data_IF_936203106982
#
_entry.id   IF_936203106982
#
_cell.length_a   1.000
_cell.length_b   1.000
_cell.length_c   1.000
_cell.angle_alpha   90.00
_cell.angle_beta   90.00
_cell.angle_gamma   90.00
#
_symmetry.space_group_name_H-M   'P 1'
#
loop_
_entity.id
_entity.type
_entity.pdbx_description
1 polymer ?
#
# COMPACT_ATOMS: atom_id res chain seq x y z
N UNK A 1 -12.31 -11.67 -8.66
CA UNK A 1 -11.93 -11.26 -7.29
C UNK A 1 -10.71 -10.29 -8.10
N UNK A 2 -10.16 -9.64 -7.02
CA UNK A 2 -8.71 -8.76 -7.62
C UNK A 2 -7.82 -9.61 -6.04
N UNK A 3 -6.57 -9.14 -6.69
CA UNK A 3 -5.86 -9.23 -5.38
C UNK A 3 -4.39 -8.12 -5.44
N UNK A 4 -4.61 -7.86 -3.69
CA UNK A 4 -3.47 -6.26 -3.78
C UNK A 4 -2.56 -6.83 -2.92
N UNK A 5 -1.19 -7.33 -3.52
CA UNK A 5 -0.23 -7.53 -2.72
C UNK A 5 0.76 -6.57 -2.76
N UNK A 6 1.67 -6.33 -1.53
CA UNK A 6 3.14 -6.29 -1.43
C UNK A 6 3.99 -6.97 -1.38
N UNK A 7 4.66 -6.74 -2.19
CA UNK A 7 6.31 -7.69 -2.38
C UNK A 7 7.39 -7.02 -2.43
N UNK A 8 7.98 -7.51 -1.35
CA UNK A 8 9.48 -7.16 -0.91
C UNK A 8 10.37 -8.01 -1.85
N UNK A 9 11.62 -7.96 -1.66
CA UNK A 9 12.92 -8.93 -2.36
C UNK A 9 13.02 -10.38 -1.82
N UNK A 10 12.26 -9.97 -0.50
CA UNK A 10 12.25 -11.84 0.05
C UNK A 10 10.72 -12.19 -0.47
N UNK A 11 10.04 -11.94 -0.85
CA UNK A 11 8.57 -12.39 -1.71
C UNK A 11 7.35 -11.13 -1.06
N UNK A 12 6.42 -11.77 -1.05
CA UNK A 12 4.96 -11.09 -0.60
C UNK A 12 4.69 -11.71 0.87
N UNK A 13 4.79 -9.66 1.72
CA UNK A 13 4.99 -9.83 2.77
C UNK A 13 3.51 -9.16 3.89
N UNK A 14 2.15 -8.74 2.72
CA UNK A 14 0.70 -8.78 2.73
C UNK A 14 0.02 -8.43 1.40
N UNK A 15 -1.06 -9.52 1.53
CA UNK A 15 -1.79 -9.39 0.57
C UNK A 15 -3.46 -9.35 1.16
N UNK A 16 -4.19 -8.59 0.14
CA UNK A 16 -5.66 -8.61 0.29
C UNK A 16 -6.30 -9.05 -1.22
N UNK A 17 -7.59 -9.97 -0.95
CA UNK A 17 -8.37 -10.47 -1.51
C UNK A 17 -9.81 -10.04 -1.65
N UNK A 18 -10.13 -9.52 -2.76
CA UNK A 18 -11.21 -8.32 -2.81
C UNK A 18 -12.18 -9.09 -3.99
N UNK A 19 -13.60 -8.87 -3.56
CA UNK A 19 -14.43 -9.16 -4.67
C UNK A 19 -14.50 -8.09 -5.45
N UNK A 20 -14.31 -7.94 -6.58
CA UNK A 20 -14.55 -6.61 -7.34
C UNK A 20 -13.56 -6.44 -7.80
N UNK A 21 -13.54 -4.56 -8.34
CA UNK A 21 -12.47 -3.84 -8.70
C UNK A 21 -11.76 -3.39 -7.88
N UNK A 22 -10.46 -2.86 -7.30
CA UNK A 22 -9.90 -2.14 -6.04
C UNK A 22 -10.44 -0.44 -6.35
N UNK A 23 -11.33 -0.33 -5.08
CA UNK A 23 -11.81 1.23 -5.42
C UNK A 23 -10.13 2.20 -4.49
N UNK A 24 -10.56 3.51 -4.27
CA UNK A 24 -9.41 4.09 -3.91
C UNK A 24 -9.67 3.92 -2.48
N UNK A 25 -11.11 3.81 -1.82
CA UNK A 25 -11.23 3.75 -0.61
C UNK A 25 -10.69 2.33 0.16
N UNK A 26 -11.07 1.05 -0.51
CA UNK A 26 -10.31 0.16 -0.63
C UNK A 26 -8.79 0.05 -0.40
N UNK A 27 -7.72 0.64 -0.99
CA UNK A 27 -6.73 0.98 -1.19
C UNK A 27 -6.30 1.37 -0.27
N UNK A 28 -7.09 2.96 -0.13
CA UNK A 28 -6.37 3.59 1.51
C UNK A 28 -6.54 2.58 3.10
N UNK A 29 -7.92 1.77 2.85
CA UNK A 29 -8.16 1.14 4.10
C UNK A 29 -6.61 -0.07 3.93
N UNK A 30 -6.41 -0.38 2.74
CA UNK A 30 -5.51 -1.96 2.70
C UNK A 30 -3.98 -1.12 3.34
N UNK A 31 -3.78 0.13 2.87
CA UNK A 31 -2.46 1.06 2.52
C UNK A 31 -2.37 1.02 4.35
N UNK A 32 -3.59 1.93 4.51
CA UNK A 32 -3.06 2.37 6.26
C UNK A 32 -3.16 0.45 7.60
N UNK A 33 -3.93 -0.35 7.34
CA UNK A 33 -4.44 -1.18 8.23
C UNK A 33 -3.03 -2.06 8.26
N UNK A 34 -2.42 -2.21 6.56
CA UNK A 34 -1.65 -3.42 6.48
C UNK A 34 -0.60 -3.01 5.75
N UNK A 35 -0.50 -2.09 5.07
CA UNK A 35 1.10 -1.79 4.47
C UNK A 35 1.81 -1.07 5.29
N UNK A 36 1.26 0.47 5.67
CA UNK A 36 2.27 1.45 7.01
C UNK A 36 2.49 0.98 8.38
N UNK A 37 1.77 -0.81 8.88
CA UNK A 37 2.54 -0.83 9.94
C UNK A 37 4.17 -1.56 9.76
N UNK A 38 4.14 -2.39 8.54
CA UNK A 38 5.00 -2.91 8.21
C UNK A 38 6.83 -2.31 7.38
N UNK A 39 6.34 -0.27 7.35
CA UNK A 39 7.00 0.57 6.76
C UNK A 39 7.50 0.76 7.94
N UNK A 40 9.35 1.16 7.78
CA UNK A 40 9.92 2.12 8.80
C UNK A 40 10.59 3.37 7.76
N UNK A 41 11.19 4.68 8.68
CA UNK A 41 11.52 5.55 7.98
C UNK A 41 12.67 5.45 7.71
N UNK A 42 13.03 6.27 6.28
CA UNK A 42 14.08 6.14 5.59
C UNK A 42 15.44 6.51 6.60
N UNK A 43 16.33 5.83 6.28
CA UNK A 43 16.78 4.93 5.54
C UNK A 43 16.76 2.99 6.13
N UNK A 44 15.84 3.05 7.13
CA UNK A 44 15.62 1.37 7.32
C UNK A 44 15.35 0.54 6.48
N UNK A 45 14.96 -0.35 7.13
CA UNK A 45 14.58 -1.41 6.24
C UNK A 45 13.05 -1.29 5.36
N UNK A 46 12.89 -1.42 4.53
CA UNK A 46 11.24 -0.94 4.02
C UNK A 46 10.96 0.04 4.16
N UNK A 47 11.26 0.92 4.02
CA UNK A 47 11.63 2.56 4.21
C UNK A 47 10.67 3.34 2.78
N UNK A 48 11.27 2.37 1.71
CA UNK A 48 10.47 2.84 0.51
C UNK A 48 9.50 2.44 -0.27
N UNK A 49 8.43 2.82 -0.34
CA UNK A 49 7.44 2.36 -1.08
C UNK A 49 7.39 2.66 -2.59
N UNK A 50 7.12 1.38 -3.55
CA UNK A 50 7.67 1.70 -4.75
C UNK A 50 5.82 1.42 -5.35
N UNK A 51 5.12 2.42 -6.01
CA UNK A 51 3.72 1.73 -6.47
C UNK A 51 4.05 1.98 -8.27
N UNK A 52 3.19 1.66 -9.02
CA UNK A 52 2.50 1.93 -10.07
C UNK A 52 1.56 3.41 -10.68
N UNK A 53 1.66 4.14 -11.22
CA UNK A 53 1.09 5.24 -11.95
C UNK A 53 -0.57 5.51 -12.10
N UNK A 54 -1.14 4.09 -11.22
CA UNK A 54 -2.71 4.62 -10.73
C UNK A 54 -3.26 5.30 -10.50
N UNK A 55 -4.40 5.85 -10.46
CA UNK A 55 -5.21 7.03 -9.91
C UNK A 55 -5.64 6.99 -8.66
N UNK A 56 -5.86 5.39 -8.26
CA UNK A 56 -6.14 5.51 -6.86
C UNK A 56 -5.30 5.70 -5.84
N UNK A 57 -3.56 5.79 -6.53
CA UNK A 57 -2.87 5.81 -5.40
C UNK A 57 -2.25 7.35 -5.48
N UNK A 58 -2.54 8.44 -6.05
CA UNK A 58 -2.71 9.86 -6.20
C UNK A 58 -3.56 10.49 -5.55
N UNK A 59 -4.52 9.79 -4.18
CA UNK A 59 -5.42 10.53 -3.50
C UNK A 59 -4.10 11.18 -2.24
N UNK A 60 -5.08 12.30 -2.32
CA UNK A 60 -4.13 13.26 -0.88
C UNK A 60 -4.20 12.56 0.00
N UNK A 61 -4.88 11.85 0.42
CA UNK A 61 -5.21 11.14 1.30
C UNK A 61 -3.89 10.45 2.17
N UNK A 62 -3.68 9.16 0.50
CA UNK A 62 -2.29 8.74 0.56
C UNK A 62 -0.85 9.42 0.85
N UNK A 63 -0.87 10.77 0.27
CA UNK A 63 0.06 11.35 0.83
C UNK A 63 -0.04 11.91 2.09
N UNK A 64 -0.71 11.90 3.12
CA UNK A 64 -1.33 12.79 4.00
C UNK A 64 -0.59 11.41 5.28
N UNK A 65 -1.47 9.76 5.02
CA UNK A 65 -0.71 8.77 5.80
C UNK A 65 0.87 8.36 5.05
N UNK A 66 1.34 9.33 4.56
CA UNK A 66 3.10 8.80 4.75
C UNK A 66 3.98 9.92 5.42
N UNK A 67 3.23 11.09 5.00
CA UNK A 67 3.61 12.16 6.28
C UNK A 67 3.86 12.10 7.69
N UNK A 68 3.25 11.32 7.93
CA UNK A 68 2.40 11.18 9.49
C UNK A 68 3.76 9.73 9.90
#
# INVERSE_FOLDING_TARGET
YSILPILTLDGIITYDIIEGPVTSERFIQFFREHVLPLTNPYPGPRSVLVLDNCRIHHSDEVLHLIEE
#
